data_IF_524396963323
#
_entry.id   IF_524396963323
#
_cell.length_a   1.000
_cell.length_b   1.000
_cell.length_c   1.000
_cell.angle_alpha   90.00
_cell.angle_beta   90.00
_cell.angle_gamma   90.00
#
_symmetry.space_group_name_H-M   'P 1'
#
loop_
_entity.id
_entity.type
_entity.pdbx_description
1 polymer ?
#
# COMPACT_ATOMS: atom_id res chain seq x y z
N UNK A 1 3.54 -5.20 14.85
CA UNK A 1 2.15 -4.61 13.68
C UNK A 1 2.61 -5.23 12.85
N UNK A 2 2.01 -5.68 12.22
CA UNK A 2 1.63 -7.05 11.17
C UNK A 2 1.60 -5.90 9.40
N UNK A 3 2.41 -6.54 8.78
CA UNK A 3 2.10 -6.48 6.80
C UNK A 3 0.65 -6.92 6.50
N UNK A 4 0.18 -7.92 6.96
CA UNK A 4 -1.45 -8.29 7.00
C UNK A 4 -2.17 -7.22 7.02
N UNK A 5 -2.35 -6.15 7.85
CA UNK A 5 -3.39 -5.76 8.05
C UNK A 5 -3.29 -4.47 6.45
N UNK A 6 -2.05 -4.22 5.78
CA UNK A 6 -1.68 -3.36 4.67
C UNK A 6 -2.40 -4.49 3.39
N UNK A 7 -2.20 -5.96 3.19
CA UNK A 7 -2.55 -6.80 2.20
C UNK A 7 -3.76 -6.64 2.35
N UNK A 8 -4.56 -6.69 3.87
CA UNK A 8 -5.86 -6.90 4.02
C UNK A 8 -6.97 -5.48 3.28
N UNK A 9 -6.11 -4.33 3.51
CA UNK A 9 -6.66 -3.10 3.00
C UNK A 9 -6.63 -2.91 1.71
N UNK A 10 -5.52 -3.49 0.64
CA UNK A 10 -5.03 -3.40 -0.47
C UNK A 10 -6.44 -4.37 -1.22
N UNK A 11 -6.62 -5.64 -0.67
CA UNK A 11 -7.07 -6.58 -1.46
C UNK A 11 -8.79 -5.79 -1.19
N UNK A 12 -9.29 -5.23 -0.33
CA UNK A 12 -10.44 -4.53 -0.15
C UNK A 12 -10.22 -3.22 -0.59
N UNK A 13 -9.50 -2.69 -1.14
CA UNK A 13 -9.24 -1.72 -1.73
C UNK A 13 -9.84 -1.99 -3.85
N UNK A 14 -9.14 -3.31 -3.91
CA UNK A 14 -9.48 -4.11 -5.25
C UNK A 14 -11.04 -4.27 -5.27
N UNK A 15 -11.36 -4.70 -4.31
CA UNK A 15 -12.62 -5.17 -4.57
C UNK A 15 -13.69 -4.12 -4.30
N UNK A 16 -13.32 -3.41 -3.52
CA UNK A 16 -14.55 -1.78 -3.11
C UNK A 16 -14.26 -0.54 -3.79
N UNK A 17 -14.96 -0.33 -4.53
CA UNK A 17 -14.10 0.83 -5.37
C UNK A 17 -14.36 1.80 -4.54
N UNK A 18 -15.60 2.16 -3.24
CA UNK A 18 -15.91 3.11 -2.46
C UNK A 18 -14.70 3.39 -1.51
N UNK A 19 -13.88 2.31 -1.39
CA UNK A 19 -12.69 2.28 -0.40
C UNK A 19 -11.33 2.40 -1.25
N UNK A 20 -11.30 2.19 -2.62
CA UNK A 20 -10.25 3.10 -3.69
C UNK A 20 -10.45 4.14 -3.82
N UNK A 21 -11.58 4.78 -4.18
CA UNK A 21 -11.49 6.47 -4.60
C UNK A 21 -11.33 6.96 -3.17
N UNK A 22 -11.42 7.29 -2.15
CA UNK A 22 -10.79 7.82 -0.78
C UNK A 22 -8.96 7.92 -0.91
N UNK A 23 -8.93 6.27 -1.33
CA UNK A 23 -7.41 6.15 -0.97
C UNK A 23 -6.54 6.74 -2.73
N UNK A 24 -7.06 6.81 -3.73
CA UNK A 24 -6.44 7.47 -4.91
C UNK A 24 -6.48 8.83 -5.24
N UNK A 25 -7.28 9.58 -4.25
CA UNK A 25 -7.47 10.79 -3.86
C UNK A 25 -6.75 11.37 -3.19
N UNK A 26 -5.72 10.46 -2.01
CA UNK A 26 -4.68 10.80 -1.23
C UNK A 26 -3.45 11.12 -1.83
N UNK A 27 -3.26 12.35 -1.90
CA UNK A 27 -1.83 12.91 -2.33
C UNK A 27 -0.52 13.02 -1.96
N UNK A 28 -0.68 12.63 -0.34
CA UNK A 28 0.62 12.45 0.62
C UNK A 28 0.32 11.35 1.11
N UNK A 29 1.37 10.84 1.89
CA UNK A 29 1.33 9.47 2.30
C UNK A 29 1.02 9.59 3.99
N UNK A 30 0.67 10.78 4.20
CA UNK A 30 -0.16 11.27 5.56
C UNK A 30 -1.05 10.85 5.54
N UNK A 31 -1.85 11.58 4.42
CA UNK A 31 -3.55 11.67 4.16
C UNK A 31 -3.71 9.70 3.77
N UNK A 32 -2.90 9.37 3.33
CA UNK A 32 -3.23 7.92 2.86
C UNK A 32 -3.23 7.18 4.65
N UNK A 33 -2.15 7.31 5.28
CA UNK A 33 -2.14 6.79 6.67
C UNK A 33 -3.81 7.53 7.58
N UNK A 34 -3.94 8.22 7.27
CA UNK A 34 -5.40 8.70 8.11
C UNK A 34 -6.69 8.53 7.82
N UNK A 35 -6.62 8.25 6.41
CA UNK A 35 -8.00 7.39 5.56
C UNK A 35 -7.93 5.93 6.05
N UNK A 36 -6.38 5.40 6.26
CA UNK A 36 -6.38 4.17 6.05
C UNK A 36 -6.79 3.53 7.73
N UNK A 37 -6.52 4.44 8.71
CA UNK A 37 -6.76 4.46 10.05
C UNK A 37 -8.27 4.55 10.51
N UNK A 38 -8.63 5.68 9.53
CA UNK A 38 -10.45 5.69 9.48
C UNK A 38 -11.00 4.87 8.77
N UNK A 39 -10.78 4.12 8.20
CA UNK A 39 -11.23 3.00 7.48
C UNK A 39 -11.10 1.89 8.69
N UNK A 40 -10.45 1.63 9.72
CA UNK A 40 -10.17 0.56 10.48
C UNK A 40 -8.90 0.10 10.49
N UNK A 41 -7.78 0.40 9.67
CA UNK A 41 -6.85 -0.24 9.18
C UNK A 41 -5.63 0.06 10.15
N UNK A 42 -4.67 -0.60 10.44
CA UNK A 42 -3.88 -0.51 11.30
C UNK A 42 -2.20 -0.32 10.98
N UNK A 43 -2.40 0.85 9.23
CA UNK A 43 -1.23 0.94 8.56
C UNK A 43 -0.06 1.86 8.76
N UNK A 44 0.72 1.41 9.14
CA UNK A 44 1.83 2.46 9.50
C UNK A 44 2.82 2.79 8.65
N UNK A 45 3.56 3.87 8.44
CA UNK A 45 4.85 4.44 7.70
C UNK A 45 5.98 3.42 7.22
N UNK A 46 6.05 2.73 8.13
CA UNK A 46 7.04 1.35 8.15
C UNK A 46 6.74 0.43 7.20
N UNK A 47 5.52 -0.34 7.07
CA UNK A 47 4.71 -1.10 6.38
C UNK A 47 4.51 -0.61 4.95
N UNK A 48 4.10 0.73 4.66
CA UNK A 48 4.22 1.36 2.81
C UNK A 48 6.09 1.73 2.98
N UNK A 49 6.73 1.63 3.45
CA UNK A 49 8.11 1.67 3.16
C UNK A 49 8.41 0.16 2.75
N UNK A 50 8.33 -0.59 3.30
CA UNK A 50 8.69 -1.92 3.09
C UNK A 50 7.84 -2.85 1.69
N UNK A 51 6.85 -2.27 1.75
CA UNK A 51 5.77 -2.40 0.09
C UNK A 51 6.96 -1.30 -0.47
N UNK A 52 7.32 -0.32 -0.46
CA UNK A 52 7.52 0.09 -2.06
C UNK A 52 9.65 -0.18 -1.94
N UNK A 53 9.74 -0.67 -0.97
CA UNK A 53 11.45 -1.60 -1.06
C UNK A 53 11.27 -2.76 -1.62
N UNK A 54 10.17 -3.67 -1.39
CA UNK A 54 9.69 -4.77 -2.10
C UNK A 54 9.59 -4.11 -3.64
N UNK A 55 8.22 -3.97 -3.98
CA UNK A 55 7.98 -3.49 -5.26
C UNK A 55 9.23 -3.02 -6.23
N UNK A 56 10.20 -2.19 -5.29
CA UNK A 56 12.08 -2.24 -5.98
C UNK A 56 12.38 -3.44 -6.45
N UNK A 57 12.48 -3.98 -5.35
CA UNK A 57 13.38 -5.32 -5.01
C UNK A 57 12.71 -6.40 -6.04
N UNK A 58 11.30 -6.39 -6.74
CA UNK A 58 10.84 -7.18 -7.86
C UNK A 58 10.68 -6.65 -9.20
N UNK A 59 10.80 -4.65 -9.03
CA UNK A 59 10.92 -4.07 -10.28
C UNK A 59 12.28 -4.51 -11.04
N UNK A 60 13.68 -4.49 -9.59
CA UNK A 60 14.73 -4.48 -10.02
C UNK A 60 15.33 -5.90 -10.09
N UNK A 61 14.79 -6.76 -10.31
CA UNK A 61 15.16 -8.59 -10.42
C UNK A 61 13.68 -9.02 -10.43
N UNK A 62 14.05 -10.02 -12.26
CA UNK A 62 14.79 -10.33 -12.86
C UNK A 62 15.07 -9.90 -14.42
N UNK A 63 14.80 -8.39 -14.36
CA UNK A 63 15.08 -8.02 -15.73
C UNK A 63 15.69 -7.84 -16.29
N UNK A 64 16.81 -7.27 -15.14
CA UNK A 64 17.90 -6.95 -15.98
C UNK A 64 19.33 -8.06 -16.34
N UNK A 65 18.85 -8.98 -16.35
CA UNK A 65 19.57 -9.99 -16.92
C UNK A 65 19.24 -10.81 -18.15
N UNK A 66 18.77 -9.50 -18.99
CA UNK A 66 18.20 -10.46 -20.54
C UNK A 66 18.57 -8.79 -21.29
N UNK A 67 20.08 -8.42 -20.98
CA UNK A 67 20.62 -7.65 -22.40
C UNK A 67 22.15 -8.06 -22.46
#
# INVERSE_FOLDING_TARGET
MSWSELERLVAEAEQDPALRSPLRHCRSLKEFLLVARKLGYAVTRHDLRLAREEHRRQADGPAALKA
#
